data_IF_187630002203
#
_entry.id   IF_187630002203
#
_cell.length_a   1.000
_cell.length_b   1.000
_cell.length_c   1.000
_cell.angle_alpha   90.00
_cell.angle_beta   90.00
_cell.angle_gamma   90.00
#
_symmetry.space_group_name_H-M   'P 1'
#
loop_
_entity.id
_entity.type
_entity.pdbx_description
1 polymer ?
#
# COMPACT_ATOMS: atom_id res chain seq x y z
N UNK A 1 37.21 -30.71 79.83
CA UNK A 1 35.87 -31.60 79.98
C UNK A 1 35.29 -30.84 78.51
N UNK A 2 34.93 -31.63 77.59
CA UNK A 2 34.55 -30.95 76.34
C UNK A 2 32.89 -30.29 76.21
N UNK A 3 32.74 -29.48 75.61
CA UNK A 3 31.78 -29.37 74.61
C UNK A 3 31.53 -28.40 73.60
N UNK A 4 31.89 -28.76 72.38
CA UNK A 4 31.34 -28.55 71.09
C UNK A 4 30.98 -26.87 70.77
N UNK A 5 32.00 -26.86 69.67
CA UNK A 5 32.14 -26.24 68.47
C UNK A 5 30.84 -26.39 67.51
N UNK A 6 29.70 -25.56 67.48
CA UNK A 6 28.79 -25.16 66.32
C UNK A 6 29.21 -24.26 64.92
N UNK A 7 29.52 -24.82 64.28
CA UNK A 7 29.98 -24.30 62.88
C UNK A 7 28.55 -24.37 62.23
N UNK A 8 28.07 -22.64 62.25
CA UNK A 8 27.14 -22.41 61.34
C UNK A 8 27.94 -22.11 60.18
N UNK A 9 27.25 -22.64 59.12
CA UNK A 9 27.15 -22.92 57.42
C UNK A 9 26.16 -22.00 57.42
N UNK A 10 26.63 -20.53 56.69
CA UNK A 10 25.20 -19.65 56.15
C UNK A 10 26.06 -20.08 54.62
N UNK A 11 24.86 -21.26 54.24
CA UNK A 11 25.17 -21.16 53.18
C UNK A 11 23.81 -19.76 52.30
N UNK A 12 25.16 -19.07 52.14
CA UNK A 12 24.17 -17.72 50.71
C UNK A 12 23.99 -18.65 49.85
N UNK A 13 22.70 -18.74 50.09
CA UNK A 13 21.43 -19.01 48.19
C UNK A 13 21.86 -17.85 47.59
N UNK A 14 22.80 -17.87 46.82
CA UNK A 14 22.93 -17.41 45.82
C UNK A 14 22.00 -17.41 44.59
N UNK A 15 20.40 -17.11 44.68
CA UNK A 15 19.52 -17.05 44.09
C UNK A 15 19.95 -16.16 42.94
N UNK A 16 20.20 -16.73 41.63
CA UNK A 16 20.62 -15.98 40.34
C UNK A 16 19.20 -16.59 39.69
N UNK A 17 18.48 -15.17 39.96
CA UNK A 17 17.03 -15.17 39.42
C UNK A 17 17.65 -15.31 37.76
N UNK A 18 17.66 -16.34 37.24
CA UNK A 18 17.28 -16.32 35.55
C UNK A 18 15.82 -16.18 35.36
N UNK A 19 16.27 -14.87 35.20
CA UNK A 19 14.89 -13.81 34.37
C UNK A 19 14.91 -15.04 32.87
N UNK A 20 14.13 -15.88 32.76
CA UNK A 20 14.28 -16.11 31.30
C UNK A 20 13.62 -14.80 30.71
N UNK A 21 14.16 -14.20 30.09
CA UNK A 21 13.59 -13.16 28.83
C UNK A 21 13.03 -14.25 27.98
N UNK A 22 11.40 -14.57 28.35
CA UNK A 22 10.57 -14.54 27.08
C UNK A 22 10.60 -13.89 26.26
N UNK A 23 11.32 -14.39 25.39
CA UNK A 23 11.48 -13.70 24.06
C UNK A 23 10.39 -13.20 22.98
N UNK A 24 9.12 -12.85 23.57
CA UNK A 24 8.23 -12.01 22.76
C UNK A 24 9.53 -11.13 21.84
N UNK A 25 8.75 -11.39 20.36
CA UNK A 25 8.99 -11.08 19.96
C UNK A 25 8.36 -9.34 20.08
N UNK A 26 8.76 -8.31 19.77
CA UNK A 26 8.57 -6.71 20.70
C UNK A 26 8.19 -6.23 19.13
N UNK A 27 6.66 -6.67 18.86
CA UNK A 27 6.00 -6.28 17.24
C UNK A 27 5.20 -5.20 17.90
N UNK A 28 5.03 -4.10 16.84
CA UNK A 28 4.43 -2.92 16.48
C UNK A 28 3.66 -2.96 14.85
N UNK A 29 2.37 -2.72 15.41
CA UNK A 29 1.65 -2.07 14.65
C UNK A 29 1.09 -1.06 13.86
N UNK A 30 1.50 -0.79 12.92
CA UNK A 30 0.94 0.60 11.99
C UNK A 30 -0.07 0.35 11.22
N UNK A 31 -0.48 1.65 10.93
CA UNK A 31 -1.57 1.85 10.31
C UNK A 31 -1.21 3.56 9.51
N UNK A 32 -0.97 3.19 7.94
CA UNK A 32 -0.91 4.50 7.22
C UNK A 32 -1.78 4.55 6.63
N UNK A 33 -1.61 6.20 6.06
CA UNK A 33 -2.56 6.57 5.21
C UNK A 33 -1.93 7.71 3.99
N UNK A 34 -2.64 8.20 3.15
CA UNK A 34 -2.41 9.10 1.90
C UNK A 34 -3.83 8.90 1.49
N UNK A 35 -3.78 10.73 1.29
CA UNK A 35 -4.89 11.16 0.08
C UNK A 35 -4.81 11.80 -0.78
N UNK A 36 -5.18 11.59 -2.12
CA UNK A 36 -4.75 12.94 -3.47
C UNK A 36 -6.31 12.73 -3.96
N UNK A 37 -6.04 14.09 -4.48
CA UNK A 37 -7.14 13.99 -5.81
C UNK A 37 -6.03 14.22 -6.99
N UNK A 38 -7.10 13.78 -7.78
CA UNK A 38 -6.23 13.75 -9.59
C UNK A 38 -7.51 14.49 -10.21
N UNK A 39 -6.68 14.46 -11.87
CA UNK A 39 -6.98 15.20 -12.46
C UNK A 39 -7.58 13.76 -13.48
N UNK A 40 -8.42 13.37 -13.73
CA UNK A 40 -8.69 11.62 -14.22
C UNK A 40 -8.17 11.98 -15.24
N UNK A 41 -7.59 10.85 -15.98
CA UNK A 41 -7.63 10.10 -17.44
C UNK A 41 -9.05 10.68 -18.28
N UNK A 42 -8.87 11.66 -19.39
CA UNK A 42 -9.84 12.10 -20.28
C UNK A 42 -10.96 12.99 -20.05
N UNK A 43 -11.91 12.57 -20.54
CA UNK A 43 -13.35 13.61 -20.43
C UNK A 43 -14.32 12.72 -20.92
N UNK A 44 -15.34 12.48 -20.63
CA UNK A 44 -16.51 12.37 -20.93
C UNK A 44 -16.73 12.26 -22.78
N UNK A 45 -17.69 11.87 -22.59
CA UNK A 45 -18.67 12.43 -24.10
C UNK A 45 -19.01 13.26 -24.42
N UNK A 46 -18.59 14.51 -23.70
CA UNK A 46 -19.52 15.84 -23.45
C UNK A 46 -18.11 16.57 -23.24
N UNK A 47 -17.23 16.07 -23.32
CA UNK A 47 -15.75 17.10 -23.16
C UNK A 47 -15.49 17.45 -21.99
N UNK A 48 -16.64 16.74 -21.03
CA UNK A 48 -16.50 17.70 -19.37
C UNK A 48 -15.50 16.61 -18.52
N UNK A 49 -14.03 17.36 -17.77
CA UNK A 49 -13.30 16.46 -17.07
C UNK A 49 -13.61 15.48 -16.12
N UNK A 50 -13.34 14.05 -15.93
CA UNK A 50 -13.33 13.20 -14.75
C UNK A 50 -12.46 13.61 -14.06
N UNK A 51 -12.83 13.39 -12.50
CA UNK A 51 -11.84 13.60 -11.38
C UNK A 51 -11.80 12.81 -10.57
N UNK A 52 -10.96 12.38 -9.74
CA UNK A 52 -10.92 11.30 -8.49
C UNK A 52 -10.35 11.91 -8.02
N UNK A 53 -10.67 11.11 -6.36
CA UNK A 53 -9.90 11.19 -5.86
C UNK A 53 -9.13 9.71 -5.01
N UNK A 54 -8.14 10.08 -4.32
CA UNK A 54 -7.83 8.60 -3.63
C UNK A 54 -7.25 8.07 -2.48
N UNK A 55 -8.04 7.11 -1.51
CA UNK A 55 -7.41 7.07 -0.23
C UNK A 55 -6.41 5.46 -0.51
N UNK A 56 -4.80 5.76 -0.42
CA UNK A 56 -4.38 4.68 -0.17
C UNK A 56 -4.00 4.40 1.51
N UNK A 57 -4.05 2.97 1.69
CA UNK A 57 -3.58 2.92 3.46
C UNK A 57 -2.57 1.29 3.25
N UNK A 58 -1.97 1.51 4.41
CA UNK A 58 -0.85 0.09 4.96
C UNK A 58 -1.18 0.05 5.95
N UNK A 59 -1.51 -1.51 6.19
CA UNK A 59 -1.36 -2.03 7.88
C UNK A 59 -0.18 -2.31 7.57
N UNK A 60 0.63 -2.53 8.92
CA UNK A 60 2.04 -3.06 9.05
C UNK A 60 2.46 -3.26 10.04
N UNK A 61 3.14 -4.47 10.38
CA UNK A 61 3.40 -5.23 11.64
C UNK A 61 5.17 -5.43 10.83
N UNK A 62 5.80 -4.37 12.46
CA UNK A 62 7.23 -4.08 12.21
C UNK A 62 7.84 -5.30 13.83
N UNK A 63 8.67 -5.84 13.34
CA UNK A 63 9.68 -6.27 14.86
C UNK A 63 10.31 -5.50 15.61
N UNK A 64 11.15 -5.89 16.65
CA UNK A 64 11.46 -4.98 17.40
C UNK A 64 12.91 -4.29 16.69
N UNK A 65 13.30 -4.45 15.77
CA UNK A 65 14.05 -3.67 14.51
C UNK A 65 13.73 -3.05 13.43
N UNK A 66 12.57 -2.66 13.77
CA UNK A 66 11.63 -1.80 12.81
C UNK A 66 11.57 -2.71 11.16
N UNK A 67 11.83 -3.94 11.05
CA UNK A 67 11.53 -4.53 9.86
C UNK A 67 10.04 -4.93 9.86
N UNK A 68 9.88 -5.38 8.29
CA UNK A 68 8.51 -5.44 7.90
C UNK A 68 8.05 -6.98 8.48
N UNK A 69 7.22 -7.44 9.21
CA UNK A 69 6.92 -8.86 9.29
C UNK A 69 5.56 -9.29 8.41
N UNK A 70 5.17 -8.34 8.20
CA UNK A 70 3.62 -8.20 7.57
C UNK A 70 3.17 -6.98 7.30
N UNK A 71 3.04 -6.88 6.12
CA UNK A 71 2.21 -5.23 5.18
C UNK A 71 1.22 -6.23 4.11
N UNK A 72 -0.39 -5.04 4.63
CA UNK A 72 -1.19 -5.21 3.50
C UNK A 72 -1.38 -3.95 3.07
N UNK A 73 -1.53 -3.38 1.81
CA UNK A 73 -1.51 -2.14 1.22
C UNK A 73 -2.92 -2.67 0.37
N UNK A 74 -3.72 -1.61 0.47
CA UNK A 74 -5.60 -0.88 -0.68
C UNK A 74 -5.45 0.13 -0.99
N UNK A 75 -6.05 0.70 -2.15
CA UNK A 75 -6.55 1.86 -2.07
C UNK A 75 -7.86 1.94 -2.61
N UNK A 76 -8.67 2.60 -2.04
CA UNK A 76 -9.78 3.03 -2.40
C UNK A 76 -9.71 4.41 -3.64
N UNK A 77 -10.38 4.10 -4.91
CA UNK A 77 -10.26 4.71 -5.72
C UNK A 77 -12.10 5.75 -6.05
N UNK A 78 -12.36 7.07 -5.60
CA UNK A 78 -13.17 7.40 -6.10
C UNK A 78 -13.59 8.48 -7.42
N UNK A 79 -14.41 8.04 -8.29
CA UNK A 79 -14.24 9.02 -9.42
C UNK A 79 -15.54 9.75 -9.29
N UNK A 80 -15.64 10.99 -10.61
CA UNK A 80 -17.05 11.64 -10.20
C UNK A 80 -17.76 10.35 -11.55
N UNK A 81 -18.98 10.17 -11.48
CA UNK A 81 -19.64 9.44 -12.35
C UNK A 81 -20.15 9.52 -13.94
N UNK A 82 -18.95 10.61 -13.93
CA UNK A 82 -18.73 10.82 -15.54
C UNK A 82 -17.96 9.77 -15.82
N UNK A 83 -16.87 9.27 -15.19
CA UNK A 83 -16.10 7.83 -15.48
C UNK A 83 -16.34 7.09 -15.70
N UNK A 84 -15.76 5.93 -17.06
CA UNK A 84 -16.41 5.23 -17.79
C UNK A 84 -15.69 3.86 -17.09
N UNK A 85 -16.27 3.27 -16.01
CA UNK A 85 -15.35 2.13 -15.71
C UNK A 85 -16.51 1.53 -14.36
N UNK A 86 -17.57 0.14 -15.00
CA UNK A 86 -18.52 -0.19 -14.60
C UNK A 86 -18.36 -0.79 -12.91
N UNK A 87 -17.35 -1.33 -12.48
CA UNK A 87 -16.63 -1.17 -11.32
C UNK A 87 -16.41 -0.23 -10.16
N UNK A 88 -15.85 1.22 -10.87
CA UNK A 88 -15.81 2.09 -10.37
C UNK A 88 -16.17 2.66 -9.23
N UNK A 89 -16.10 2.88 -8.00
CA UNK A 89 -16.64 3.91 -6.66
C UNK A 89 -17.17 5.19 -7.46
N UNK A 90 -18.34 5.67 -7.52
CA UNK A 90 -18.44 7.31 -8.04
C UNK A 90 -18.72 8.28 -6.68
N UNK A 91 -18.65 9.54 -6.58
CA UNK A 91 -19.48 10.25 -6.03
C UNK A 91 -20.23 11.01 -6.12
N UNK A 92 -21.52 11.03 -6.22
CA UNK A 92 -22.53 11.70 -7.31
C UNK A 92 -22.21 13.52 -6.74
N UNK A 93 -21.83 13.39 -5.64
CA UNK A 93 -22.09 15.00 -4.93
C UNK A 93 -22.87 15.28 -3.80
N UNK A 94 -23.07 16.18 -2.82
CA UNK A 94 -23.58 16.60 -1.36
C UNK A 94 -25.27 16.33 -2.40
N UNK A 95 -26.53 15.68 -1.24
CA UNK A 95 -27.95 16.08 -1.88
C UNK A 95 -27.70 18.05 -1.77
N UNK A 96 -28.59 17.99 -2.49
CA UNK A 96 -29.10 19.55 -3.39
C UNK A 96 -27.84 20.21 -4.30
N UNK A 97 -26.59 19.35 -4.99
CA UNK A 97 -25.97 19.81 -5.55
C UNK A 97 -26.05 19.86 -7.02
N UNK A 98 -25.54 20.61 -8.16
CA UNK A 98 -26.14 20.33 -9.08
C UNK A 98 -25.50 18.83 -9.47
N UNK A 99 -26.48 18.56 -10.15
CA UNK A 99 -25.74 16.88 -10.89
C UNK A 99 -25.25 16.52 -11.46
N UNK A 100 -24.26 16.02 -11.33
CA UNK A 100 -23.37 15.56 -12.51
C UNK A 100 -23.50 14.68 -13.60
N UNK A 101 -22.63 14.82 -14.79
CA UNK A 101 -22.97 14.13 -15.86
C UNK A 101 -22.63 12.30 -15.25
N UNK A 102 -23.44 11.25 -15.08
CA UNK A 102 -23.43 9.88 -15.29
C UNK A 102 -23.41 9.37 -17.27
N UNK A 103 -21.70 8.79 -17.03
CA UNK A 103 -21.55 8.10 -18.21
C UNK A 103 -22.68 6.50 -18.01
N UNK A 104 -22.98 5.78 -18.94
CA UNK A 104 -23.56 4.49 -19.44
C UNK A 104 -22.04 3.67 -20.37
N UNK A 105 -21.92 2.93 -19.07
CA UNK A 105 -20.77 1.87 -19.32
C UNK A 105 -20.57 1.10 -20.29
N UNK A 106 -21.49 0.58 -21.05
CA UNK A 106 -21.68 0.26 -21.90
C UNK A 106 -21.95 0.56 -23.28
N UNK A 107 -22.37 2.20 -23.42
CA UNK A 107 -21.97 3.20 -24.61
C UNK A 107 -20.92 4.26 -24.65
N UNK A 108 -20.76 3.88 -23.65
CA UNK A 108 -19.46 4.90 -23.18
C UNK A 108 -19.32 6.29 -23.46
N UNK A 109 -20.40 6.71 -22.95
CA UNK A 109 -21.49 8.01 -23.15
C UNK A 109 -22.09 8.47 -21.91
N UNK A 110 -22.43 9.96 -21.92
CA UNK A 110 -23.13 10.46 -20.76
C UNK A 110 -24.48 10.32 -21.79
N UNK A 111 -25.33 9.61 -20.90
CA UNK A 111 -26.54 8.99 -20.17
C UNK A 111 -27.33 9.66 -20.09
N UNK A 112 -27.24 10.64 -18.93
CA UNK A 112 -28.07 11.67 -18.13
C UNK A 112 -27.21 12.35 -16.71
N UNK A 113 -27.76 12.60 -15.74
CA UNK A 113 -27.09 13.18 -14.22
C UNK A 113 -27.56 11.85 -13.62
N UNK A 114 -26.30 11.92 -12.59
CA UNK A 114 -26.46 11.10 -11.53
C UNK A 114 -26.91 11.39 -10.28
N UNK A 115 -27.68 10.46 -9.78
CA UNK A 115 -28.89 10.81 -8.79
C UNK A 115 -28.09 11.24 -7.58
N UNK A 116 -28.25 12.43 -6.70
CA UNK A 116 -27.49 12.77 -5.64
C UNK A 116 -28.70 12.97 -4.17
N UNK A 117 -29.79 12.52 -4.54
CA UNK A 117 -30.57 12.90 -3.36
C UNK A 117 -30.20 11.66 -2.15
N UNK A 118 -30.75 12.09 -0.61
CA UNK A 118 -29.77 11.48 0.56
C UNK A 118 -29.89 9.94 0.46
N UNK A 119 -30.85 9.52 -0.20
CA UNK A 119 -30.57 7.53 -0.12
C UNK A 119 -29.98 7.17 -1.00
N UNK A 120 -29.85 8.17 -2.70
CA UNK A 120 -29.06 7.91 -3.54
C UNK A 120 -27.15 7.35 -2.83
N UNK A 121 -27.21 8.63 -2.56
CA UNK A 121 -25.78 8.77 -1.64
C UNK A 121 -25.58 8.14 -0.84
N UNK A 122 -26.43 7.48 -0.11
CA UNK A 122 -26.27 6.83 1.64
C UNK A 122 -26.22 5.32 0.47
N UNK A 123 -26.65 4.65 -0.38
CA UNK A 123 -26.63 4.00 -1.15
C UNK A 123 -25.21 3.23 -2.02
N UNK A 124 -25.20 4.44 -2.42
CA UNK A 124 -23.85 4.82 -3.04
C UNK A 124 -22.24 4.88 -2.64
N UNK A 125 -22.56 5.83 -1.23
CA UNK A 125 -21.48 5.02 -0.31
C UNK A 125 -21.15 4.06 0.64
N UNK A 126 -22.44 3.44 0.85
CA UNK A 126 -22.20 2.00 1.03
C UNK A 126 -21.61 0.87 -0.05
N UNK A 127 -21.63 1.06 -1.35
CA UNK A 127 -21.21 0.26 -2.27
C UNK A 127 -20.05 0.68 -2.42
N UNK A 128 -18.91 1.75 -2.19
CA UNK A 128 -17.73 1.68 -2.58
C UNK A 128 -16.93 0.06 -2.01
N UNK A 129 -16.09 0.21 -3.18
CA UNK A 129 -15.06 -1.09 -2.66
C UNK A 129 -13.75 -0.55 -3.01
N UNK A 130 -12.82 -0.83 -2.37
CA UNK A 130 -11.40 -1.04 -2.63
C UNK A 130 -11.08 -1.56 -3.83
N UNK A 131 -9.64 -1.14 -4.18
CA UNK A 131 -9.04 -2.18 -5.12
C UNK A 131 -8.83 -3.46 -5.10
N UNK A 132 -8.74 -3.38 -3.92
CA UNK A 132 -8.74 -5.46 -3.39
C UNK A 132 -9.69 -6.22 -3.31
N UNK A 133 -11.23 -5.17 -3.25
CA UNK A 133 -12.14 -5.65 -2.53
C UNK A 133 -13.25 -5.41 -4.31
N UNK A 134 -12.70 -5.34 -5.35
CA UNK A 134 -12.74 -5.34 -6.66
C UNK A 134 -12.63 -6.88 -7.34
N UNK A 135 -11.22 -6.74 -6.66
CA UNK A 135 -10.71 -7.83 -7.18
C UNK A 135 -10.46 -7.89 -8.80
N UNK A 136 -10.60 -9.22 -9.72
CA UNK A 136 -10.70 -9.11 -11.16
C UNK A 136 -11.36 -7.89 -11.55
N UNK A 137 -12.61 -7.51 -11.43
CA UNK A 137 -13.40 -6.44 -11.81
C UNK A 137 -12.85 -5.04 -11.66
N UNK A 138 -11.65 -5.02 -10.92
CA UNK A 138 -10.56 -3.75 -10.81
C UNK A 138 -10.31 -3.41 -12.55
N UNK A 139 -9.98 -4.93 -13.28
CA UNK A 139 -9.79 -4.69 -14.69
C UNK A 139 -8.42 -4.44 -14.89
N UNK A 140 -6.96 -3.95 -14.01
CA UNK A 140 -6.02 -3.64 -14.77
C UNK A 140 -5.51 -4.07 -15.35
N UNK A 141 -5.40 -5.11 -15.51
CA UNK A 141 -4.63 -6.36 -16.45
C UNK A 141 -5.34 -7.50 -15.92
N UNK A 142 -5.94 -8.73 -17.58
CA UNK A 142 -6.36 -9.47 -17.70
C UNK A 142 -5.41 -10.90 -16.51
N UNK A 143 -4.31 -10.94 -16.89
CA UNK A 143 -3.20 -11.87 -16.02
C UNK A 143 -2.63 -11.17 -14.83
N UNK A 144 -2.79 -10.20 -14.60
CA UNK A 144 -2.06 -9.30 -13.60
C UNK A 144 -2.54 -8.57 -13.02
N UNK A 145 -4.00 -8.58 -12.29
CA UNK A 145 -4.51 -7.16 -11.74
C UNK A 145 -3.66 -6.88 -10.03
N UNK A 146 -4.64 -5.50 -10.39
CA UNK A 146 -3.83 -4.51 -8.95
C UNK A 146 -3.28 -5.69 -7.61
N UNK A 147 -4.16 -5.79 -7.40
CA UNK A 147 -3.86 -7.05 -6.17
C UNK A 147 -2.89 -7.98 -6.03
N UNK A 148 -2.98 -8.80 -7.06
CA UNK A 148 -1.85 -9.15 -7.33
C UNK A 148 -0.24 -9.18 -7.83
N UNK A 149 -0.35 -7.24 -8.29
CA UNK A 149 1.01 -6.83 -8.29
C UNK A 149 0.80 -6.67 -6.97
N UNK A 150 0.21 -5.89 -6.25
CA UNK A 150 0.73 -5.25 -4.87
C UNK A 150 1.09 -6.68 -3.85
N UNK A 151 0.28 -7.75 -4.00
CA UNK A 151 0.74 -8.73 -3.23
C UNK A 151 2.33 -9.10 -3.22
N UNK A 152 2.59 -9.17 -4.36
CA UNK A 152 4.38 -9.14 -5.44
C UNK A 152 5.04 -7.87 -4.49
N UNK A 153 4.73 -6.98 -4.75
CA UNK A 153 5.11 -5.42 -3.85
C UNK A 153 5.46 -6.07 -2.58
N UNK A 154 4.67 -6.72 -1.72
CA UNK A 154 4.40 -6.42 -0.07
C UNK A 154 5.17 -7.66 -0.19
N UNK A 155 5.33 -9.06 -0.57
CA UNK A 155 6.22 -9.93 -0.48
C UNK A 155 7.98 -9.22 -0.53
N UNK A 156 7.58 -8.61 -1.49
CA UNK A 156 9.33 -7.85 -1.75
C UNK A 156 9.86 -7.05 -0.90
N UNK A 157 8.86 -6.46 -0.38
CA UNK A 157 9.23 -5.42 1.62
C UNK A 157 9.35 -6.10 2.41
N UNK A 158 8.88 -7.71 2.38
CA UNK A 158 9.12 -8.44 3.76
C UNK A 158 10.98 -8.40 4.16
N UNK A 159 10.85 -8.14 5.67
CA UNK A 159 12.37 -8.31 6.06
C UNK A 159 12.88 -6.98 5.77
N UNK A 160 12.37 -6.36 5.22
CA UNK A 160 13.07 -4.67 4.84
C UNK A 160 12.38 -3.71 6.28
N UNK A 161 13.22 -2.95 6.51
CA UNK A 161 12.90 -1.50 7.10
C UNK A 161 12.60 -0.67 6.24
N UNK A 162 11.73 0.10 6.86
CA UNK A 162 11.08 1.49 5.92
C UNK A 162 12.28 2.15 5.03
N UNK A 163 13.02 2.19 5.41
CA UNK A 163 14.18 2.87 4.77
C UNK A 163 14.87 2.05 3.77
N UNK A 164 15.28 1.09 3.98
CA UNK A 164 15.41 0.40 2.96
C UNK A 164 14.59 -0.20 1.73
N UNK A 165 13.21 0.07 2.09
CA UNK A 165 12.14 0.32 0.97
C UNK A 165 12.39 1.41 0.38
N UNK A 166 12.38 2.38 1.02
CA UNK A 166 12.68 3.81 0.17
C UNK A 166 13.98 3.70 -0.61
N UNK A 167 15.00 3.04 0.10
CA UNK A 167 16.21 3.41 -1.09
C UNK A 167 16.12 2.39 -1.87
N UNK A 168 15.33 1.39 -1.83
CA UNK A 168 15.29 -0.03 -3.10
C UNK A 168 14.11 0.80 -4.12
N UNK A 169 13.03 1.23 -3.58
CA UNK A 169 12.30 2.28 -4.80
C UNK A 169 13.30 3.70 -5.36
N UNK A 170 13.50 4.04 -4.54
CA UNK A 170 15.09 5.29 -5.14
C UNK A 170 16.11 4.65 -5.90
N UNK A 171 16.07 3.12 -5.82
CA UNK A 171 17.01 2.83 -6.61
C UNK A 171 16.56 2.46 -7.69
N UNK A 172 15.71 1.67 -7.62
CA UNK A 172 15.36 0.52 -9.22
C UNK A 172 13.87 0.91 -9.52
N UNK A 173 13.39 2.05 -9.09
CA UNK A 173 11.73 2.21 -9.86
C UNK A 173 12.35 3.28 -10.95
N UNK A 174 12.00 3.51 -12.06
CA UNK A 174 12.27 4.55 -13.23
C UNK A 174 11.52 6.02 -12.50
N UNK A 175 12.49 6.90 -12.51
CA UNK A 175 11.87 7.99 -12.71
C UNK A 175 11.09 8.90 -13.65
N UNK A 176 10.91 8.11 -14.59
CA UNK A 176 9.64 8.79 -15.67
C UNK A 176 8.43 8.05 -15.46
N UNK A 177 7.99 6.95 -14.63
CA UNK A 177 6.60 6.33 -14.73
C UNK A 177 6.42 5.55 -12.95
N UNK A 178 7.50 5.51 -12.41
CA UNK A 178 7.30 4.72 -11.18
C UNK A 178 7.29 3.50 -11.33
N UNK A 179 7.29 2.85 -12.05
CA UNK A 179 7.51 1.13 -12.45
C UNK A 179 9.39 0.81 -11.74
N UNK A 180 9.30 -0.41 -11.97
CA UNK A 180 10.14 -1.50 -11.70
C UNK A 180 10.90 -0.98 -12.80
N UNK A 181 12.35 -0.72 -13.12
CA UNK A 181 13.23 -0.50 -13.78
C UNK A 181 12.99 -1.75 -15.07
N UNK A 182 12.49 -1.55 -16.39
CA UNK A 182 12.92 -2.68 -17.37
C UNK A 182 14.05 -3.16 -17.91
N UNK A 183 15.23 -3.91 -17.53
CA UNK A 183 16.40 -3.86 -17.92
C UNK A 183 16.58 -3.68 -19.51
N UNK A 184 15.21 -4.01 -20.17
CA UNK A 184 15.02 -3.72 -21.73
C UNK A 184 15.19 -2.39 -22.14
N UNK A 185 14.99 -1.68 -20.95
CA UNK A 185 14.61 0.34 -21.10
C UNK A 185 15.34 0.74 -22.11
N UNK A 186 14.47 1.51 -23.16
CA UNK A 186 15.25 1.98 -24.63
C UNK A 186 15.07 3.40 -24.08
N UNK A 187 14.53 4.69 -22.75
CA UNK A 187 14.71 5.44 -22.77
C UNK A 187 16.17 6.17 -22.02
N UNK A 188 16.57 6.93 -22.70
CA UNK A 188 18.18 7.74 -22.22
C UNK A 188 18.05 7.42 -20.47
N UNK A 189 16.35 8.07 -19.42
CA UNK A 189 17.12 8.57 -17.98
C UNK A 189 16.60 7.21 -17.51
N UNK A 190 16.00 5.70 -17.77
CA UNK A 190 16.05 4.60 -17.23
C UNK A 190 17.57 3.89 -17.86
N UNK A 191 18.16 3.80 -18.88
CA UNK A 191 19.20 3.74 -19.62
C UNK A 191 20.18 4.00 -18.52
N UNK A 192 19.88 5.44 -17.48
CA UNK A 192 21.28 5.80 -16.93
C UNK A 192 21.27 5.19 -15.93
N UNK A 193 20.27 5.25 -15.17
CA UNK A 193 19.93 4.25 -13.66
C UNK A 193 20.35 3.13 -13.67
N UNK A 194 20.30 2.14 -14.79
CA UNK A 194 20.52 0.51 -15.37
C UNK A 194 21.71 0.49 -15.40
N UNK A 195 22.40 1.57 -16.05
CA UNK A 195 24.16 1.73 -16.00
C UNK A 195 24.56 1.02 -14.89
N UNK A 196 24.73 1.68 -13.93
CA UNK A 196 25.58 1.30 -12.77
C UNK A 196 25.20 0.26 -12.01
N UNK A 197 24.35 -0.55 -12.26
CA UNK A 197 23.44 -1.93 -11.98
C UNK A 197 24.17 -3.28 -12.48
N UNK A 198 24.62 -3.93 -11.34
CA UNK A 198 25.47 -5.37 -11.31
C UNK A 198 24.36 -5.85 -12.18
N UNK A 199 24.94 -6.76 -12.64
CA UNK A 199 24.23 -8.26 -13.09
C UNK A 199 23.30 -8.93 -12.20
N UNK A 200 23.82 -9.09 -10.98
CA UNK A 200 22.61 -9.72 -10.10
C UNK A 200 21.71 -8.89 -9.92
N UNK A 201 21.73 -7.30 -9.88
CA UNK A 201 20.45 -6.52 -9.35
C UNK A 201 19.74 -6.35 -10.88
N UNK A 202 20.39 -6.42 -11.86
CA UNK A 202 19.51 -6.56 -12.99
C UNK A 202 19.11 -8.14 -12.96
N UNK A 203 19.56 -9.18 -13.07
CA UNK A 203 18.40 -10.21 -12.54
C UNK A 203 17.35 -10.13 -11.64
N UNK A 204 17.60 -9.63 -10.59
CA UNK A 204 16.62 -8.88 -9.57
C UNK A 204 15.31 -8.14 -10.09
N UNK A 205 15.57 -7.41 -11.00
CA UNK A 205 14.92 -6.72 -11.62
C UNK A 205 13.94 -6.94 -12.42
N UNK A 206 14.52 -8.25 -12.82
CA UNK A 206 13.58 -9.36 -13.69
C UNK A 206 12.74 -10.05 -13.04
N UNK A 207 13.38 -10.82 -11.46
CA UNK A 207 12.15 -11.63 -10.82
C UNK A 207 11.06 -10.34 -10.60
N UNK A 208 11.35 -9.78 -9.88
CA UNK A 208 10.30 -8.52 -9.58
C UNK A 208 9.27 -8.23 -10.20
N UNK A 209 10.25 -7.84 -11.54
CA UNK A 209 9.08 -7.54 -12.74
C UNK A 209 7.69 -8.64 -13.31
N UNK A 210 8.35 -10.01 -12.99
CA UNK A 210 7.83 -11.41 -13.01
C UNK A 210 6.06 -11.24 -12.30
N UNK A 211 6.46 -10.59 -11.16
CA UNK A 211 5.38 -10.40 -10.04
C UNK A 211 4.62 -8.73 -10.13
N UNK A 212 5.27 -7.93 -10.14
CA UNK A 212 4.65 -6.34 -10.19
C UNK A 212 5.14 -5.55 -11.55
N UNK A 213 4.85 -4.73 -12.35
CA UNK A 213 4.74 -4.06 -13.04
C UNK A 213 3.91 -2.76 -13.25
N UNK A 214 3.29 -2.36 -12.02
CA UNK A 214 2.41 -1.32 -11.68
C UNK A 214 3.49 -0.08 -10.92
N UNK A 215 3.28 1.02 -11.39
CA UNK A 215 3.86 2.04 -10.45
C UNK A 215 3.22 2.18 -8.99
N UNK A 216 3.57 2.40 -8.23
CA UNK A 216 3.51 2.38 -6.89
C UNK A 216 3.59 3.99 -6.35
N UNK A 217 4.13 4.98 -6.91
CA UNK A 217 4.35 6.40 -6.52
C UNK A 217 3.95 6.91 -8.13
N UNK A 218 2.68 7.12 -7.69
CA UNK A 218 1.87 8.24 -9.51
C UNK A 218 1.26 8.75 -8.89
N UNK A 219 0.27 9.59 -9.52
CA UNK A 219 -1.07 10.10 -9.64
C UNK A 219 -2.06 9.56 -8.80
N UNK A 220 -2.43 7.85 -8.29
CA UNK A 220 -2.99 7.66 -8.06
C UNK A 220 -3.17 7.24 -5.79
N UNK A 221 -1.26 7.61 -5.39
CA UNK A 221 -1.11 7.78 -4.47
C UNK A 221 0.17 7.28 -4.01
N UNK A 222 0.93 7.38 -3.24
CA UNK A 222 2.28 6.84 -2.35
C UNK A 222 2.07 6.04 -1.84
N UNK A 223 2.51 4.42 -2.30
CA UNK A 223 2.87 3.05 -1.84
C UNK A 223 4.01 3.54 -0.48
N UNK A 224 5.13 3.88 -1.01
CA UNK A 224 5.64 4.00 -0.10
C UNK A 224 6.10 4.88 1.01
N UNK A 225 4.83 6.00 0.39
CA UNK A 225 4.32 6.91 2.01
C UNK A 225 3.53 6.26 3.12
N UNK A 226 2.43 5.69 2.55
CA UNK A 226 1.73 5.04 3.49
C UNK A 226 2.61 3.90 4.13
N UNK A 227 3.51 3.01 3.67
CA UNK A 227 4.23 2.72 4.95
C UNK A 227 5.01 3.36 5.64
N UNK A 228 5.91 4.63 5.26
CA UNK A 228 6.18 5.50 5.98
C UNK A 228 5.64 5.83 6.91
N UNK A 229 4.25 6.43 6.72
CA UNK A 229 3.23 6.97 7.69
C UNK A 229 3.18 5.66 8.85
N UNK A 230 2.58 4.45 8.33
CA UNK A 230 2.36 3.57 9.32
C UNK A 230 3.82 3.25 10.38
N UNK A 231 4.77 3.58 9.92
CA UNK A 231 6.09 3.44 10.95
C UNK A 231 5.74 4.35 11.33
N UNK A 232 5.47 5.88 11.35
CA UNK A 232 5.77 7.07 12.19
C UNK A 232 4.58 6.48 13.42
N UNK A 233 3.36 6.03 12.85
CA UNK A 233 2.15 6.04 14.02
C UNK A 233 2.22 4.69 14.79
N UNK A 234 3.07 3.87 14.25
CA UNK A 234 2.88 2.16 14.79
C UNK A 234 2.77 2.25 16.78
N UNK A 235 1.75 1.33 17.21
CA UNK A 235 2.02 1.11 18.77
C UNK A 235 2.37 -0.53 18.80
N UNK A 236 3.20 -0.47 19.88
CA UNK A 236 3.36 -2.30 20.65
C UNK A 236 1.91 -2.96 20.35
N UNK A 237 2.47 -3.68 19.72
CA UNK A 237 1.26 -5.12 20.23
C UNK A 237 1.45 -5.78 21.15
N UNK A 238 0.53 -6.29 22.17
CA UNK A 238 0.29 -7.10 23.33
C UNK A 238 0.67 -6.15 24.53
N UNK A 239 0.00 -4.97 24.68
CA UNK A 239 -0.01 -4.10 25.67
C UNK A 239 -0.87 -5.40 26.60
#
# INVERSE_FOLDING_TARGET
MMKKLSMLVVAVFLCASFAFATGQKELSMGVGHSSNFRIGPGKDSTGTQVYSFNYVYATVIFDAKGKIVDLEIDALEVSTPNYDGASMPHFSGWPGSPELNFTDHATEKVAGTAPNTPEAVTAEVAAWKSKRDRGDAYGMNPKNDWFHQMDAYEKLFIGMTVDEVEAWTAKYLSDVNGRILNPAATNEKDKAKLAPLSDKEKAMLVDARSGATMSINDAHGSVVGVIRDAWNKRKPLGK
#
